data_IF_083039230538
#
_entry.id   IF_083039230538
#
_cell.length_a   1.000
_cell.length_b   1.000
_cell.length_c   1.000
_cell.angle_alpha   90.00
_cell.angle_beta   90.00
_cell.angle_gamma   90.00
#
_symmetry.space_group_name_H-M   'P 1'
#
loop_
_entity.id
_entity.type
_entity.pdbx_description
1 polymer ?
#
# COMPACT_ATOMS: atom_id res chain seq x y z
N UNK A 1 -7.36 11.83 15.34
CA UNK A 1 -6.80 12.63 14.91
C UNK A 1 -5.79 12.44 13.04
N UNK A 2 -4.71 12.19 13.35
CA UNK A 2 -3.69 11.78 12.26
C UNK A 2 -4.32 11.25 10.43
N UNK A 3 -5.27 10.50 10.93
CA UNK A 3 -5.87 9.82 9.60
C UNK A 3 -7.10 11.03 8.46
N UNK A 4 -7.80 12.21 9.80
CA UNK A 4 -8.27 12.60 9.39
C UNK A 4 -7.55 14.18 8.28
N UNK A 5 -6.71 14.14 8.88
CA UNK A 5 -5.47 15.09 8.07
C UNK A 5 -4.68 14.75 7.05
N UNK A 6 -4.36 13.35 7.05
CA UNK A 6 -3.43 13.02 5.95
C UNK A 6 -4.32 12.29 5.10
N UNK A 7 -4.88 11.15 5.94
CA UNK A 7 -5.02 9.57 5.45
C UNK A 7 -6.54 9.91 4.38
N UNK A 8 -7.25 11.05 5.04
CA UNK A 8 -8.41 11.19 3.81
C UNK A 8 -8.25 11.89 2.19
N UNK A 9 -7.29 13.12 2.40
CA UNK A 9 -6.93 13.49 1.22
C UNK A 9 -6.34 12.76 0.58
N UNK A 10 -5.47 11.79 0.79
CA UNK A 10 -4.71 10.73 -0.04
C UNK A 10 -5.74 9.54 -0.66
N UNK A 11 -6.95 9.52 -0.14
CA UNK A 11 -7.54 8.82 -0.49
C UNK A 11 -8.80 9.90 -1.87
N UNK A 12 -9.05 10.45 -1.53
CA UNK A 12 -9.80 11.60 -2.07
C UNK A 12 -8.73 11.79 -3.98
N UNK A 13 -7.49 12.36 -3.19
CA UNK A 13 -6.43 12.29 -4.62
C UNK A 13 -6.86 10.88 -5.84
N UNK A 14 -6.50 10.18 -4.83
CA UNK A 14 -5.89 8.87 -5.42
C UNK A 14 -7.33 8.14 -6.21
N UNK A 15 -8.21 8.11 -5.88
CA UNK A 15 -9.54 8.36 -6.96
C UNK A 15 -9.86 9.42 -7.79
N UNK A 16 -9.15 10.56 -7.38
CA UNK A 16 -9.14 11.53 -8.61
C UNK A 16 -8.33 11.32 -10.07
N UNK A 17 -7.20 10.04 -9.25
CA UNK A 17 -6.57 10.00 -10.37
C UNK A 17 -4.89 10.18 -10.29
N UNK A 18 -4.79 11.34 -8.93
CA UNK A 18 -3.55 11.64 -8.75
C UNK A 18 -2.76 10.69 -7.90
N UNK A 19 -1.28 10.58 -7.90
CA UNK A 19 -0.20 9.79 -7.20
C UNK A 19 -0.05 10.39 -5.79
N UNK A 20 -0.53 9.44 -4.67
CA UNK A 20 -0.45 9.66 -3.01
C UNK A 20 0.70 9.37 -2.78
N UNK A 21 1.80 9.79 -1.77
CA UNK A 21 2.61 8.89 -1.07
C UNK A 21 2.57 9.65 0.32
N UNK A 22 2.86 8.33 0.99
CA UNK A 22 3.24 8.78 2.62
C UNK A 22 4.29 7.67 3.11
N UNK A 23 5.35 8.30 3.65
CA UNK A 23 5.96 7.47 4.54
C UNK A 23 5.92 8.32 6.33
N UNK A 24 6.35 7.27 6.80
CA UNK A 24 6.79 7.71 8.24
C UNK A 24 8.32 8.09 8.51
N UNK A 25 8.62 8.98 9.37
CA UNK A 25 10.58 9.34 9.32
C UNK A 25 10.18 9.90 9.85
N UNK A 26 11.67 9.39 11.69
CA UNK A 26 12.14 9.75 12.81
C UNK A 26 13.23 8.46 13.16
N UNK A 27 13.81 8.43 13.95
CA UNK A 27 14.57 7.59 14.70
C UNK A 27 14.41 5.86 14.96
N UNK A 28 15.69 5.37 15.22
CA UNK A 28 14.83 4.18 15.95
C UNK A 28 13.85 4.00 16.84
N UNK A 29 12.84 3.41 17.06
CA UNK A 29 12.06 3.18 18.54
C UNK A 29 11.14 4.18 18.30
N UNK A 30 10.82 5.19 17.29
CA UNK A 30 10.08 6.59 17.36
C UNK A 30 8.57 6.12 17.23
N UNK A 31 8.27 4.79 16.85
CA UNK A 31 6.90 4.54 16.71
C UNK A 31 6.26 4.82 15.54
N UNK A 32 7.41 4.73 13.83
CA UNK A 32 7.17 4.82 12.71
C UNK A 32 6.15 3.54 12.57
N UNK A 33 6.87 2.48 12.72
CA UNK A 33 6.02 0.93 12.57
C UNK A 33 4.32 0.80 12.76
N UNK A 34 4.61 1.49 14.41
CA UNK A 34 3.08 1.64 15.19
C UNK A 34 2.29 2.81 14.38
N UNK A 35 2.52 3.93 14.10
CA UNK A 35 1.64 5.01 13.46
C UNK A 35 1.54 4.35 12.17
N UNK A 36 2.38 4.07 11.21
CA UNK A 36 1.85 3.12 9.55
C UNK A 36 1.01 2.47 10.18
N UNK A 37 1.39 1.03 11.03
CA UNK A 37 0.76 -0.50 11.06
C UNK A 37 -0.25 -0.02 11.91
N UNK A 38 0.14 -0.03 12.91
CA UNK A 38 -0.02 -0.13 14.13
C UNK A 38 0.40 -1.75 14.66
N UNK A 39 -0.35 -2.45 15.86
CA UNK A 39 0.01 -3.92 16.08
C UNK A 39 -0.58 -4.77 14.74
N UNK A 40 0.49 -5.55 14.28
CA UNK A 40 0.95 -6.14 13.31
C UNK A 40 -0.38 -7.51 13.34
N UNK A 41 -0.12 -8.19 14.81
CA UNK A 41 -0.30 -9.09 15.25
C UNK A 41 -2.04 -8.97 15.05
N UNK A 42 -2.64 -7.73 15.13
CA UNK A 42 -4.35 -7.54 14.86
C UNK A 42 -4.57 -6.87 13.66
N UNK A 43 -3.74 -6.73 12.72
CA UNK A 43 -4.14 -6.74 11.24
C UNK A 43 -5.03 -7.64 10.74
N UNK A 44 -5.10 -8.66 10.75
CA UNK A 44 -6.26 -9.55 10.59
C UNK A 44 -7.58 -9.83 11.34
N UNK A 45 -7.23 -9.24 12.72
CA UNK A 45 -8.54 -9.63 13.38
C UNK A 45 -9.10 -8.11 13.63
N UNK A 46 -10.70 -8.20 13.60
CA UNK A 46 -11.61 -7.37 13.57
C UNK A 46 -10.66 -5.83 13.84
N UNK A 47 -11.63 -4.83 13.66
CA UNK A 47 -11.43 -3.68 13.65
C UNK A 47 -10.96 -3.18 14.81
N UNK A 48 -9.62 -2.61 15.02
CA UNK A 48 -8.76 -2.29 16.48
C UNK A 48 -8.86 -0.90 16.35
N UNK A 49 -8.81 -0.15 18.04
CA UNK A 49 -8.57 0.99 17.84
C UNK A 49 -7.53 1.63 17.48
N UNK A 50 -6.41 0.19 17.97
CA UNK A 50 -4.78 0.23 17.59
C UNK A 50 -3.89 0.14 16.01
N UNK A 51 -5.09 0.23 15.69
CA UNK A 51 -5.09 -0.04 13.85
C UNK A 51 -3.85 1.76 13.45
N UNK A 52 -2.91 1.33 12.76
CA UNK A 52 -2.67 2.42 11.96
C UNK A 52 -2.67 3.06 11.12
N UNK A 53 -2.04 4.10 10.73
CA UNK A 53 -3.03 4.88 9.17
C UNK A 53 -3.16 3.92 7.81
N UNK A 54 -2.27 3.10 7.97
CA UNK A 54 -2.38 1.82 6.13
C UNK A 54 -3.75 1.50 6.38
N UNK A 55 -3.76 0.49 7.36
CA UNK A 55 -5.22 -0.26 7.86
C UNK A 55 -6.43 0.66 7.28
N UNK A 56 -6.15 1.75 8.03
CA UNK A 56 -7.64 2.85 7.86
C UNK A 56 -7.67 3.73 6.83
N UNK A 57 -6.60 3.38 5.69
CA UNK A 57 -6.77 4.40 4.47
C UNK A 57 -7.05 3.38 3.31
N UNK A 58 -6.93 2.16 3.79
CA UNK A 58 -7.25 1.32 2.64
C UNK A 58 -8.88 0.90 3.31
N UNK A 59 -8.95 0.83 4.09
CA UNK A 59 -10.78 0.58 4.95
C UNK A 59 -11.50 1.64 3.54
N UNK A 60 -10.82 2.87 4.29
CA UNK A 60 -11.51 3.91 3.43
C UNK A 60 -11.74 4.16 1.92
N UNK A 61 -10.77 3.68 1.51
CA UNK A 61 -10.81 3.88 -0.02
C UNK A 61 -11.44 2.61 -0.37
N UNK A 62 -11.56 1.55 -0.15
CA UNK A 62 -12.68 0.61 -0.63
C UNK A 62 -13.69 0.74 -0.01
N UNK A 63 -14.40 1.58 1.46
CA UNK A 63 -15.86 2.26 1.11
C UNK A 63 -15.93 3.61 0.34
N UNK A 64 -15.01 4.34 0.05
CA UNK A 64 -15.75 5.05 -1.16
C UNK A 64 -15.48 4.73 -2.31
N UNK A 65 -14.75 3.74 -3.16
CA UNK A 65 -15.21 3.01 -4.29
C UNK A 65 -16.88 2.62 -4.38
N UNK A 66 -17.33 2.31 -3.49
CA UNK A 66 -18.80 1.97 -3.54
C UNK A 66 -19.59 2.78 -4.03
N UNK A 67 -19.97 3.84 -2.96
CA UNK A 67 -20.41 5.03 -3.49
C UNK A 67 -19.92 5.41 -4.93
N UNK A 68 -18.94 5.43 -5.15
CA UNK A 68 -18.56 6.18 -6.33
C UNK A 68 -19.30 5.58 -7.64
N UNK A 69 -19.32 3.98 -7.59
CA UNK A 69 -19.84 3.39 -8.68
C UNK A 69 -20.97 3.47 -8.61
N UNK A 70 -22.10 3.65 -7.66
CA UNK A 70 -23.44 3.93 -7.87
C UNK A 70 -23.98 5.09 -8.22
N UNK A 71 -22.57 6.18 -7.66
CA UNK A 71 -23.21 7.86 -8.21
C UNK A 71 -22.96 7.87 -10.08
N UNK A 72 -22.38 7.07 -10.60
CA UNK A 72 -21.78 7.22 -12.16
C UNK A 72 -21.77 5.68 -12.32
N UNK A 73 -22.90 4.96 -12.27
CA UNK A 73 -23.72 3.94 -12.33
C UNK A 73 -23.60 3.88 -14.12
N UNK A 74 -23.92 4.81 -14.66
CA UNK A 74 -23.95 5.03 -16.49
C UNK A 74 -22.66 4.76 -16.91
N UNK A 75 -21.48 5.29 -16.16
CA UNK A 75 -19.94 5.42 -16.49
C UNK A 75 -19.78 3.60 -16.80
N UNK A 76 -20.28 2.91 -15.76
CA UNK A 76 -19.95 1.12 -15.80
C UNK A 76 -18.49 1.27 -15.44
N UNK A 77 -18.44 2.22 -14.01
CA UNK A 77 -16.83 2.07 -13.72
C UNK A 77 -16.69 0.62 -13.29
N UNK A 78 -14.94 0.48 -14.12
CA UNK A 78 -14.36 -0.65 -13.28
C UNK A 78 -12.82 -0.52 -12.76
N UNK A 79 -12.79 -1.42 -11.28
CA UNK A 79 -12.00 -0.34 -10.46
C UNK A 79 -10.87 -2.18 -10.54
N UNK A 80 -9.79 -1.83 -11.11
CA UNK A 80 -9.18 -2.82 -10.50
C UNK A 80 -7.59 -2.70 -9.77
N UNK A 81 -7.95 -2.98 -8.62
CA UNK A 81 -6.60 -2.70 -7.36
C UNK A 81 -5.82 -3.58 -7.48
N UNK A 82 -4.43 -3.05 -7.29
CA UNK A 82 -3.05 -4.41 -7.91
C UNK A 82 -2.20 -3.21 -6.27
N UNK A 83 -1.53 -4.84 -5.77
CA UNK A 83 -0.81 -4.49 -4.60
C UNK A 83 0.40 -4.86 -4.90
N UNK A 84 1.62 -4.24 -4.04
CA UNK A 84 2.93 -5.10 -4.10
C UNK A 84 3.32 -4.28 -2.90
N UNK A 85 4.43 -5.14 -2.38
CA UNK A 85 5.15 -4.97 -1.22
C UNK A 85 6.70 -5.48 -1.32
N UNK A 86 7.31 -4.40 -0.88
CA UNK A 86 8.57 -4.67 -1.15
C UNK A 86 9.78 -4.14 0.00
N UNK A 87 11.25 -4.51 0.09
CA UNK A 87 12.11 -4.09 1.31
C UNK A 87 13.06 -3.15 0.56
N UNK A 88 13.52 -2.67 0.84
CA UNK A 88 14.93 -1.89 0.14
C UNK A 88 15.96 -1.90 1.56
N UNK A 89 17.03 -2.39 1.31
CA UNK A 89 18.05 -2.66 2.64
C UNK A 89 19.48 -2.65 1.61
N UNK A 90 20.75 -2.30 2.12
CA UNK A 90 21.66 -2.10 1.58
C UNK A 90 22.01 -1.88 0.50
N UNK A 91 20.86 -0.67 -0.45
CA UNK A 91 20.27 -1.09 -1.87
C UNK A 91 20.14 -1.90 -2.36
N UNK A 92 19.53 -3.12 -2.01
CA UNK A 92 18.76 -4.59 -2.83
C UNK A 92 17.37 -4.39 -2.52
N UNK A 93 17.18 -4.67 -3.29
CA UNK A 93 15.43 -4.78 -3.19
C UNK A 93 15.14 -6.05 -3.34
N UNK A 94 14.00 -6.42 -2.04
CA UNK A 94 13.52 -7.80 -1.88
C UNK A 94 12.18 -7.63 -2.10
N UNK A 95 11.39 -8.51 -2.95
CA UNK A 95 9.98 -8.57 -2.95
C UNK A 95 9.50 -9.54 -1.69
N UNK A 96 8.65 -8.94 -0.97
CA UNK A 96 8.27 -9.37 0.33
C UNK A 96 7.16 -10.62 0.21
N UNK A 97 6.77 -10.06 -1.06
CA UNK A 97 5.43 -11.14 -1.07
C UNK A 97 5.75 -12.36 -1.87
N UNK A 98 6.73 -12.80 -2.42
CA UNK A 98 7.68 -13.41 -3.25
C UNK A 98 9.42 -14.21 -2.89
N UNK A 99 9.32 -15.29 -1.99
CA UNK A 99 10.38 -15.57 -1.88
C UNK A 99 11.92 -15.71 -2.55
N UNK A 100 11.61 -16.18 -3.74
CA UNK A 100 12.23 -16.54 -4.85
C UNK A 100 13.15 -15.23 -5.40
N UNK A 101 12.20 -13.86 -5.06
CA UNK A 101 12.71 -12.47 -5.75
C UNK A 101 13.61 -11.68 -4.69
N UNK A 102 14.88 -11.52 -4.88
CA UNK A 102 15.82 -10.71 -4.28
C UNK A 102 16.69 -9.91 -5.57
N UNK A 103 16.99 -9.03 -4.77
CA UNK A 103 18.05 -8.21 -5.77
C UNK A 103 17.35 -7.70 -6.49
N UNK A 104 16.06 -7.44 -7.06
CA UNK A 104 15.04 -6.97 -7.96
C UNK A 104 15.85 -5.41 -8.48
N UNK A 105 15.79 -5.27 -9.74
CA UNK A 105 16.33 -3.57 -10.35
C UNK A 105 15.33 -2.63 -10.57
N UNK A 106 15.75 -1.63 -10.43
CA UNK A 106 14.84 0.01 -10.92
C UNK A 106 14.93 -0.35 -12.25
N UNK A 107 13.85 0.30 -12.90
CA UNK A 107 13.58 0.64 -14.30
C UNK A 107 12.95 1.74 -14.32
N UNK A 108 13.03 1.93 -15.67
CA UNK A 108 12.32 3.59 -16.32
C UNK A 108 11.80 3.73 -17.32
N UNK A 109 10.64 3.89 -17.41
CA UNK A 109 9.46 3.53 -18.43
C UNK A 109 9.25 4.98 -18.41
N UNK A 110 8.69 5.51 -20.11
CA UNK A 110 8.58 6.80 -20.29
C UNK A 110 6.50 7.10 -19.79
N UNK A 111 6.29 5.90 -19.79
CA UNK A 111 4.61 6.29 -19.50
C UNK A 111 4.43 5.86 -17.85
N UNK A 112 5.05 4.32 -17.27
CA UNK A 112 5.08 4.43 -16.09
C UNK A 112 5.66 5.18 -14.51
N UNK A 113 6.94 5.69 -15.81
CA UNK A 113 7.92 6.68 -14.56
C UNK A 113 8.65 5.53 -14.03
N UNK A 114 9.67 5.40 -12.79
CA UNK A 114 10.39 4.53 -12.49
C UNK A 114 9.90 3.37 -11.75
N UNK A 115 9.69 2.04 -11.92
CA UNK A 115 9.42 0.93 -11.31
C UNK A 115 9.98 -0.17 -10.93
N UNK A 116 9.99 -1.11 -10.21
CA UNK A 116 10.69 -2.18 -10.04
C UNK A 116 10.87 -3.29 -10.85
N UNK A 117 11.63 -3.86 -11.59
CA UNK A 117 11.08 -4.90 -12.33
C UNK A 117 11.04 -6.56 -11.82
N UNK A 118 9.97 -7.25 -12.35
CA UNK A 118 9.56 -8.71 -11.63
C UNK A 118 9.28 -8.11 -10.60
N UNK A 119 8.97 -7.46 -9.87
CA UNK A 119 8.08 -6.60 -8.47
C UNK A 119 6.85 -7.62 -8.60
N UNK A 120 6.35 -8.34 -7.66
CA UNK A 120 5.27 -9.32 -7.51
C UNK A 120 4.11 -8.38 -7.66
N UNK A 121 2.98 -8.31 -8.26
CA UNK A 121 1.86 -7.72 -8.25
C UNK A 121 0.07 -9.10 -7.67
N UNK A 122 -0.31 -7.92 -6.75
CA UNK A 122 -1.54 -9.22 -6.46
C UNK A 122 -2.77 -8.05 -6.91
N UNK A 123 -3.73 -8.65 -7.11
CA UNK A 123 -5.02 -8.23 -7.66
C UNK A 123 -6.06 -7.87 -5.97
N UNK A 124 -6.19 -7.04 -5.81
CA UNK A 124 -6.90 -6.75 -4.39
C UNK A 124 -8.47 -6.51 -4.57
N UNK A 125 -9.54 -7.04 -3.77
CA UNK A 125 -10.63 -6.69 -3.76
C UNK A 125 -11.02 -5.59 -2.88
N UNK A 126 -10.95 -5.95 -1.40
CA UNK A 126 -11.17 -5.59 -0.70
C UNK A 126 -9.90 -5.12 0.48
N UNK A 127 -9.75 -4.41 1.42
CA UNK A 127 -9.30 -3.55 2.23
C UNK A 127 -8.32 -4.79 3.13
N UNK A 128 -9.32 -6.14 3.25
CA UNK A 128 -8.46 -6.82 4.04
C UNK A 128 -7.65 -7.93 3.31
N UNK A 129 -7.97 -7.98 1.81
CA UNK A 129 -7.05 -8.58 1.07
C UNK A 129 -5.11 -7.58 1.29
N UNK A 130 -5.41 -6.48 1.19
CA UNK A 130 -3.96 -5.59 1.18
C UNK A 130 -3.67 -5.92 2.67
N UNK A 131 -4.19 -5.95 3.87
CA UNK A 131 -3.78 -6.29 5.19
C UNK A 131 -3.34 -8.02 5.14
N UNK A 132 -3.79 -8.62 4.29
CA UNK A 132 -3.29 -9.90 4.54
C UNK A 132 -1.73 -9.76 3.89
N UNK A 133 -1.75 -9.54 2.44
CA UNK A 133 -0.31 -9.38 2.04
C UNK A 133 0.68 -8.48 2.84
N UNK A 134 -0.16 -7.49 3.64
CA UNK A 134 0.87 -6.79 4.55
C UNK A 134 1.56 -7.32 5.78
N UNK A 135 0.39 -8.07 6.42
CA UNK A 135 1.02 -8.98 7.60
C UNK A 135 1.60 -10.39 7.18
N UNK A 136 1.53 -10.94 5.99
CA UNK A 136 2.58 -11.93 5.21
C UNK A 136 4.04 -11.35 5.16
N UNK A 137 3.98 -9.80 4.14
CA UNK A 137 5.47 -9.22 4.27
C UNK A 137 6.15 -8.91 5.14
N UNK A 138 5.09 -8.51 6.64
CA UNK A 138 6.01 -8.37 7.75
C UNK A 138 6.61 -8.90 8.74
N UNK A 139 5.54 -10.33 8.50
CA UNK A 139 6.57 -11.76 9.11
C UNK A 139 7.46 -11.65 8.40
N UNK A 140 7.73 -11.97 7.30
CA UNK A 140 8.85 -12.45 6.23
C UNK A 140 10.02 -11.43 6.66
N UNK A 141 9.84 -10.07 6.82
CA UNK A 141 10.75 -9.05 6.95
C UNK A 141 11.08 -9.64 8.65
N UNK A 142 10.34 -9.37 9.27
CA UNK A 142 10.79 -9.80 11.05
C UNK A 142 11.44 -11.03 10.82
N UNK A 143 11.10 -12.18 10.14
CA UNK A 143 12.43 -13.44 10.11
C UNK A 143 13.55 -12.78 9.07
N UNK A 144 13.31 -12.02 8.35
CA UNK A 144 14.87 -11.53 7.72
C UNK A 144 15.87 -11.23 8.76
N UNK A 145 15.32 -10.08 9.41
CA UNK A 145 16.12 -9.70 10.37
C UNK A 145 16.38 -10.21 11.24
N UNK A 146 15.95 -11.01 11.68
CA UNK A 146 16.16 -12.04 13.05
C UNK A 146 17.92 -12.92 12.31
N UNK A 147 17.41 -13.58 10.83
CA UNK A 147 18.56 -14.91 10.37
C UNK A 147 19.70 -14.18 9.73
N UNK A 148 19.67 -13.01 10.03
CA UNK A 148 21.15 -12.21 9.19
C UNK A 148 21.40 -11.27 10.21
N UNK A 149 21.17 -11.04 11.33
CA UNK A 149 21.59 -10.14 12.33
C UNK A 149 21.40 -8.81 11.89
N UNK A 150 20.22 -8.84 10.82
CA UNK A 150 19.92 -7.46 10.32
C UNK A 150 18.81 -6.78 11.05
N UNK A 151 19.14 -5.52 11.59
CA UNK A 151 18.21 -4.68 12.29
C UNK A 151 16.98 -4.02 11.24
N UNK A 152 15.82 -4.09 11.55
CA UNK A 152 15.10 -3.36 11.13
C UNK A 152 14.45 -1.97 10.76
N UNK A 153 15.32 -1.12 11.59
CA UNK A 153 16.05 -0.32 11.59
C UNK A 153 16.80 0.56 10.09
N UNK A 154 17.66 -0.13 9.78
CA UNK A 154 18.44 -0.13 8.12
C UNK A 154 17.25 -0.95 7.18
N UNK A 155 16.17 -0.55 7.37
CA UNK A 155 15.65 -1.64 5.97
C UNK A 155 14.37 -0.06 5.59
N UNK A 156 14.35 0.15 4.64
CA UNK A 156 12.81 0.71 4.05
C UNK A 156 12.08 -0.48 3.77
N UNK A 157 10.58 -0.57 3.97
CA UNK A 157 9.82 -0.97 4.00
C UNK A 157 8.74 -0.56 2.87
N UNK A 158 8.50 -0.67 1.51
CA UNK A 158 7.81 0.14 0.52
C UNK A 158 6.32 -0.82 -0.08
N UNK A 159 4.79 -0.27 0.72
CA UNK A 159 3.45 -0.89 0.55
C UNK A 159 3.37 0.13 -1.21
N UNK A 160 3.11 -0.46 -2.12
CA UNK A 160 2.84 0.10 -2.99
C UNK A 160 0.99 -0.67 -3.77
N UNK A 161 0.24 0.54 -4.13
CA UNK A 161 -0.87 0.30 -4.34
C UNK A 161 -1.70 0.91 -5.77
N UNK A 162 -1.63 0.24 -6.72
CA UNK A 162 -1.80 0.98 -7.44
C UNK A 162 -3.99 0.78 -8.01
N UNK A 163 -4.25 2.02 -8.40
CA UNK A 163 -5.73 1.74 -8.38
C UNK A 163 -5.82 2.34 -10.05
N UNK A 164 -6.35 1.39 -11.12
CA UNK A 164 -6.44 1.86 -12.34
C UNK A 164 -8.21 1.98 -12.34
N UNK A 165 -8.78 2.84 -12.92
CA UNK A 165 -10.39 2.98 -13.34
C UNK A 165 -10.38 2.49 -14.80
N UNK A 166 -11.14 1.80 -15.25
CA UNK A 166 -11.31 1.93 -16.56
C UNK A 166 -12.89 2.01 -16.59
N UNK A 167 -13.30 2.17 -18.02
CA UNK A 167 -14.90 3.26 -17.73
C UNK A 167 -14.99 3.67 -18.84
N UNK A 168 -16.42 4.44 -19.69
CA UNK A 168 -16.39 5.46 -20.52
C UNK A 168 -16.62 6.74 -19.45
N UNK A 169 -15.51 7.46 -19.27
CA UNK A 169 -15.41 8.69 -18.70
C UNK A 169 -16.15 9.86 -19.89
N UNK A 170 -17.34 9.66 -19.08
CA UNK A 170 -18.46 11.18 -19.59
C UNK A 170 -17.79 12.27 -19.04
N UNK A 171 -16.98 13.10 -20.13
CA UNK A 171 -16.60 14.56 -20.16
C UNK A 171 -17.34 15.37 -18.65
N UNK A 172 -16.86 15.73 -17.69
CA UNK A 172 -17.56 16.20 -16.87
C UNK A 172 -17.79 18.22 -17.35
N UNK A 173 -19.09 18.05 -17.59
CA UNK A 173 -18.85 19.87 -17.99
C UNK A 173 -18.64 20.85 -16.51
N UNK A 174 -17.97 21.56 -17.31
CA UNK A 174 -16.95 22.68 -16.82
C UNK A 174 -18.22 23.70 -16.43
#
# INVERSE_FOLDING_TARGET
MIIRMAGLQMVENCLSGYNSCMFAYGQTRSGKTHTMLGEIEDLEVRPSPHRGMTPRIFEFLFARIQPEKESRRDEKLKYNCKCSLLEIYNEQITDLLDPASNNLMFREDVKKGVYVENLSEFEVQTAGDILKLLAQGSLKRKVAATNMNRESSRSHSVLHVSLRVGGKRIPQLT
#
